data_IF_105285885247
#
_entry.id   IF_105285885247
#
_cell.length_a   1.000
_cell.length_b   1.000
_cell.length_c   1.000
_cell.angle_alpha   90.00
_cell.angle_beta   90.00
_cell.angle_gamma   90.00
#
_symmetry.space_group_name_H-M   'P 1'
#
loop_
_entity.id
_entity.type
_entity.pdbx_description
1 polymer ?
#
# COMPACT_ATOMS: atom_id res chain seq x y z
N UNK A 1 -19.50 16.62 -3.40
CA UNK A 1 -19.02 16.40 -1.92
C UNK A 1 -18.87 15.06 -1.40
N UNK A 2 -19.06 14.05 -2.18
CA UNK A 2 -18.27 12.99 -1.99
C UNK A 2 -17.16 12.91 -2.49
N UNK A 3 -16.89 13.06 -3.46
CA UNK A 3 -15.57 12.87 -4.05
C UNK A 3 -14.26 13.34 -3.21
N UNK A 4 -14.45 15.22 -2.86
CA UNK A 4 -13.70 15.61 -2.06
C UNK A 4 -13.43 14.98 -0.47
N UNK A 5 -14.25 14.51 0.14
CA UNK A 5 -14.57 13.94 1.28
C UNK A 5 -13.24 12.76 0.94
N UNK A 6 -13.78 11.57 0.30
CA UNK A 6 -12.84 10.53 -0.20
C UNK A 6 -11.48 10.73 -0.53
N UNK A 7 -10.78 12.12 -1.24
CA UNK A 7 -9.84 12.80 -1.32
C UNK A 7 -8.61 12.73 0.28
N UNK A 8 -9.93 13.63 1.07
CA UNK A 8 -9.73 13.88 2.10
C UNK A 8 -8.74 12.94 3.52
N UNK A 9 -9.26 11.60 3.15
CA UNK A 9 -9.70 10.50 3.70
C UNK A 9 -8.39 9.61 3.26
N UNK A 10 -7.87 10.00 1.94
CA UNK A 10 -6.57 9.29 1.17
C UNK A 10 -5.53 9.93 1.50
N UNK A 11 -5.62 11.24 1.99
CA UNK A 11 -4.79 11.95 2.27
C UNK A 11 -4.39 11.93 3.85
N UNK A 12 -5.20 11.62 4.62
CA UNK A 12 -4.91 12.09 5.93
C UNK A 12 -4.81 10.35 6.04
N UNK A 13 -4.87 9.22 5.35
CA UNK A 13 -4.01 7.75 5.72
C UNK A 13 -2.74 7.97 5.26
N UNK A 14 -2.48 8.87 4.22
CA UNK A 14 -0.88 8.88 3.91
C UNK A 14 -0.34 9.67 4.70
N UNK A 15 -0.78 10.57 5.79
CA UNK A 15 -0.40 11.39 7.00
C UNK A 15 -0.35 10.33 8.17
N UNK A 16 -1.54 9.65 8.63
CA UNK A 16 -1.24 8.37 9.57
C UNK A 16 -0.03 7.41 8.96
N UNK A 17 0.17 6.93 7.95
CA UNK A 17 1.35 6.23 7.70
C UNK A 17 2.55 6.52 7.96
N UNK A 18 2.94 7.87 7.26
CA UNK A 18 3.77 8.96 7.88
C UNK A 18 4.12 8.87 9.12
N UNK A 19 3.19 9.16 10.00
CA UNK A 19 3.15 8.97 11.38
C UNK A 19 3.64 8.32 12.26
N UNK A 20 3.48 6.86 11.39
CA UNK A 20 3.80 5.49 12.45
C UNK A 20 5.40 5.59 12.03
N UNK A 21 6.39 6.40 11.17
CA UNK A 21 7.49 6.58 11.12
C UNK A 21 8.74 7.14 11.25
N UNK A 22 7.33 8.22 11.97
CA UNK A 22 8.54 9.67 12.12
C UNK A 22 9.10 9.41 13.85
N UNK A 23 10.45 10.19 13.61
CA UNK A 23 11.20 9.65 15.06
C UNK A 23 10.27 9.92 16.39
N UNK A 24 9.44 11.37 16.17
CA UNK A 24 8.36 11.71 16.80
C UNK A 24 6.85 10.72 16.59
N UNK A 25 6.88 10.16 15.52
CA UNK A 25 5.89 8.71 15.58
C UNK A 25 5.31 7.74 16.90
N UNK A 26 4.43 7.51 16.14
CA UNK A 26 3.77 6.30 17.14
C UNK A 26 3.98 4.94 16.10
N UNK A 27 5.08 4.02 16.27
CA UNK A 27 5.18 2.82 15.68
C UNK A 27 3.82 1.59 15.55
N UNK A 28 2.85 2.08 17.24
CA UNK A 28 1.74 1.18 16.68
C UNK A 28 0.31 1.69 15.99
N UNK A 29 1.12 2.75 15.43
CA UNK A 29 -0.20 3.27 14.70
C UNK A 29 -0.37 2.55 12.98
N UNK A 30 0.48 1.61 12.60
CA UNK A 30 0.73 1.17 11.50
C UNK A 30 -0.24 -0.10 11.66
N UNK A 31 -0.77 -0.30 13.02
CA UNK A 31 -1.48 -1.33 12.56
C UNK A 31 -3.00 -0.87 12.11
N UNK A 32 -3.29 0.12 12.54
CA UNK A 32 -4.48 0.75 11.56
C UNK A 32 -4.17 1.54 10.68
N UNK A 33 -3.26 1.79 10.37
CA UNK A 33 -2.97 2.90 9.25
C UNK A 33 -3.58 2.83 8.04
N UNK A 34 -3.66 0.98 7.53
CA UNK A 34 -3.75 0.92 6.18
C UNK A 34 -5.52 1.23 6.36
N UNK A 35 -6.65 0.78 7.59
CA UNK A 35 -7.93 1.17 7.24
C UNK A 35 -8.64 1.99 6.74
N UNK A 36 -8.20 3.15 6.71
CA UNK A 36 -8.69 4.01 5.99
C UNK A 36 -8.87 4.07 4.45
N UNK A 37 -7.57 3.49 4.26
CA UNK A 37 -7.68 3.17 2.73
C UNK A 37 -7.78 1.99 2.29
N UNK A 38 -8.36 0.78 2.71
CA UNK A 38 -9.30 -0.48 2.59
C UNK A 38 -10.90 0.50 2.57
N UNK A 39 -11.46 0.88 3.45
CA UNK A 39 -12.57 1.10 3.38
C UNK A 39 -12.94 2.03 2.08
N UNK A 40 -11.92 2.87 1.49
CA UNK A 40 -11.94 4.04 0.81
C UNK A 40 -11.96 2.86 -0.65
N UNK A 41 -11.44 1.72 -0.82
CA UNK A 41 -10.86 0.53 -1.79
C UNK A 41 -12.37 -0.22 -1.52
N UNK A 42 -13.36 -0.17 -0.81
CA UNK A 42 -14.52 -0.52 -0.47
C UNK A 42 -15.65 -0.31 -1.13
N UNK A 43 -15.49 1.15 -0.43
CA UNK A 43 -16.74 1.71 -0.96
C UNK A 43 -16.74 2.24 -2.81
N UNK A 44 -15.19 2.31 -3.19
CA UNK A 44 -15.31 2.25 -5.02
C UNK A 44 -15.84 1.09 -5.29
N UNK A 45 -15.42 0.07 -4.79
CA UNK A 45 -15.63 -1.22 -5.06
C UNK A 45 -17.33 -1.64 -5.43
N UNK A 46 -17.95 -1.15 -4.18
CA UNK A 46 -19.68 -1.08 -3.77
C UNK A 46 -20.02 -0.61 -4.98
N UNK A 47 -19.64 0.54 -4.87
CA UNK A 47 -20.46 1.69 -5.99
C UNK A 47 -20.04 1.57 -7.61
N UNK A 48 -19.16 0.86 -7.73
CA UNK A 48 -19.00 0.89 -9.16
C UNK A 48 -20.00 -0.38 -9.87
N UNK A 49 -20.32 -0.66 -11.00
CA UNK A 49 -21.04 -1.33 -11.73
C UNK A 49 -20.38 -3.29 -11.23
N UNK A 50 -20.74 -3.59 -10.88
CA UNK A 50 -20.94 -5.79 -11.06
C UNK A 50 -20.64 -6.28 -11.90
N UNK A 51 -19.31 -5.97 -12.77
CA UNK A 51 -18.76 -6.87 -13.67
C UNK A 51 -18.48 -8.22 -12.96
N UNK A 52 -19.04 -9.29 -13.18
CA UNK A 52 -18.92 -10.57 -12.87
C UNK A 52 -17.74 -11.17 -13.89
N UNK A 53 -17.04 -11.08 -13.34
CA UNK A 53 -15.44 -11.33 -14.50
C UNK A 53 -15.56 -12.95 -13.88
N UNK A 54 -15.44 -14.16 -15.36
CA UNK A 54 -15.75 -15.14 -14.95
C UNK A 54 -13.83 -15.67 -15.20
N UNK A 55 -13.15 -15.92 -13.66
CA UNK A 55 -12.07 -16.77 -13.91
C UNK A 55 -11.41 -17.00 -15.23
N UNK A 56 -12.64 -18.34 -15.83
CA UNK A 56 -12.37 -19.03 -17.15
C UNK A 56 -12.68 -18.71 -18.10
N UNK A 57 -12.47 -17.28 -18.35
CA UNK A 57 -12.55 -16.45 -19.65
C UNK A 57 -11.75 -15.63 -19.91
N UNK A 58 -11.14 -15.15 -18.56
CA UNK A 58 -10.20 -13.75 -18.96
C UNK A 58 -8.82 -14.73 -18.81
N UNK A 59 -8.37 -14.10 -20.30
CA UNK A 59 -7.07 -14.36 -20.93
C UNK A 59 -6.22 -13.44 -19.47
N UNK A 60 -4.80 -13.66 -19.57
CA UNK A 60 -4.17 -12.77 -18.52
C UNK A 60 -3.84 -11.15 -18.50
N UNK A 61 -3.67 -10.86 -20.33
CA UNK A 61 -3.68 -9.91 -20.91
C UNK A 61 -4.98 -9.23 -20.81
N UNK A 62 -6.32 -9.66 -21.09
CA UNK A 62 -7.57 -8.72 -20.56
C UNK A 62 -7.59 -8.77 -19.28
N UNK A 63 -7.27 -9.14 -18.43
CA UNK A 63 -7.37 -8.77 -16.75
C UNK A 63 -6.35 -7.90 -16.65
N UNK A 64 -5.02 -7.79 -16.80
CA UNK A 64 -4.00 -6.44 -16.93
C UNK A 64 -4.71 -5.19 -17.58
N UNK A 65 -5.42 -5.20 -19.28
CA UNK A 65 -5.52 -4.38 -20.04
C UNK A 65 -7.07 -3.76 -19.53
N UNK A 66 -8.01 -4.50 -18.45
CA UNK A 66 -9.12 -3.99 -18.18
C UNK A 66 -9.04 -2.89 -17.80
N UNK A 67 -9.15 -1.63 -18.42
CA UNK A 67 -9.31 -0.45 -17.62
C UNK A 67 -11.12 -0.42 -16.99
N UNK A 68 -10.96 -1.02 -15.89
CA UNK A 68 -11.84 -0.27 -15.25
C UNK A 68 -12.02 1.06 -13.81
N UNK A 69 -13.07 1.46 -14.86
CA UNK A 69 -13.39 3.25 -13.79
C UNK A 69 -13.18 3.10 -12.13
N UNK A 70 -13.39 1.89 -11.53
CA UNK A 70 -13.31 1.89 -10.42
C UNK A 70 -11.54 1.51 -10.19
N UNK A 71 -10.72 0.84 -10.80
CA UNK A 71 -9.14 0.61 -10.57
C UNK A 71 -8.74 2.06 -10.76
N UNK A 72 -8.89 2.93 -11.65
CA UNK A 72 -8.78 3.60 -11.82
C UNK A 72 -8.72 4.73 -10.34
N UNK A 73 -9.82 4.95 -10.07
CA UNK A 73 -10.14 5.56 -8.76
C UNK A 73 -9.26 5.01 -7.57
N UNK A 74 -9.28 4.09 -7.52
CA UNK A 74 -8.74 3.23 -6.35
C UNK A 74 -6.86 3.46 -7.04
N UNK A 75 -6.39 3.74 -7.76
CA UNK A 75 -4.84 4.00 -8.49
C UNK A 75 -5.16 5.40 -8.06
N UNK A 76 -5.81 6.22 -8.17
CA UNK A 76 -5.37 7.77 -7.55
C UNK A 76 -5.83 7.25 -6.35
N UNK A 77 -6.88 7.60 -5.43
CA UNK A 77 -6.68 7.74 -3.87
C UNK A 77 -5.44 6.74 -3.19
N UNK A 78 -5.17 5.99 -3.69
CA UNK A 78 -4.22 4.95 -3.34
C UNK A 78 -2.55 5.64 -3.59
N UNK A 79 -2.55 6.27 -4.76
CA UNK A 79 -1.22 7.14 -5.53
C UNK A 79 -1.33 8.56 -4.65
N UNK A 80 -1.98 8.97 -4.31
CA UNK A 80 -2.29 10.63 -3.21
C UNK A 80 -1.98 9.82 -1.67
N UNK A 81 -2.16 8.79 -1.14
CA UNK A 81 -1.58 8.21 0.06
C UNK A 81 -0.57 7.97 -0.08
N UNK A 82 -0.02 6.86 -0.79
CA UNK A 82 1.47 7.08 -0.53
C UNK A 82 2.39 7.73 -1.17
N UNK A 83 1.80 8.34 -2.17
CA UNK A 83 2.58 9.83 -2.44
C UNK A 83 3.41 10.90 -1.52
N UNK A 84 1.76 10.75 -0.20
CA UNK A 84 2.29 11.60 1.01
C UNK A 84 2.88 11.11 1.92
N UNK A 85 2.65 9.53 2.07
CA UNK A 85 3.60 8.69 2.80
C UNK A 85 5.31 8.58 2.46
N UNK A 86 5.63 8.66 1.29
CA UNK A 86 6.46 9.11 1.15
C UNK A 86 7.18 10.38 1.42
N UNK A 87 6.97 11.33 0.95
CA UNK A 87 7.44 13.05 1.24
C UNK A 87 7.62 12.51 2.84
N UNK A 88 6.54 12.10 3.33
CA UNK A 88 6.52 12.67 5.15
C UNK A 88 7.99 11.90 5.93
N UNK A 89 7.91 10.84 5.25
CA UNK A 89 8.82 9.24 5.60
C UNK A 89 10.73 9.98 5.08
N UNK A 90 10.39 10.05 4.20
CA UNK A 90 11.22 10.45 3.51
C UNK A 90 12.61 11.71 2.29
N UNK A 91 11.41 12.71 3.14
CA UNK A 91 11.67 14.15 2.62
C UNK A 91 13.38 14.95 2.97
N UNK A 92 13.94 13.57 4.34
CA UNK A 92 15.37 14.20 4.26
C UNK A 92 16.33 13.99 3.07
N UNK A 93 15.84 12.59 1.82
CA UNK A 93 17.25 12.74 1.09
C UNK A 93 16.73 14.14 0.25
N UNK A 94 15.90 15.04 0.22
CA UNK A 94 15.69 16.19 -0.60
C UNK A 94 16.64 17.11 -0.61
N UNK A 95 17.55 16.89 0.90
CA UNK A 95 19.10 17.54 0.94
C UNK A 95 20.20 17.27 0.65
N UNK A 96 20.37 15.92 0.25
CA UNK A 96 21.39 14.95 -0.71
C UNK A 96 21.27 15.04 -2.13
N UNK A 97 19.82 14.66 -3.15
CA UNK A 97 19.64 15.47 -4.20
C UNK A 97 18.02 15.01 -4.47
N UNK A 98 17.87 16.60 -4.72
CA UNK A 98 16.44 17.60 -5.07
C UNK A 98 15.83 16.53 -6.22
N UNK A 99 16.56 15.96 -7.03
CA UNK A 99 15.34 15.81 -8.13
C UNK A 99 15.99 14.00 -7.96
N UNK A 100 16.79 13.49 -7.28
CA UNK A 100 16.61 11.94 -7.05
C UNK A 100 15.28 11.99 -5.86
N UNK A 101 15.23 12.50 -5.12
CA UNK A 101 13.86 12.39 -4.26
C UNK A 101 12.63 12.73 -5.01
N UNK A 102 12.34 13.48 -5.51
CA UNK A 102 11.40 14.13 -6.32
C UNK A 102 10.82 12.15 -7.06
N UNK A 103 12.16 11.80 -7.51
CA UNK A 103 11.93 10.46 -8.45
C UNK A 103 11.46 8.87 -7.51
N UNK A 104 12.26 9.46 -6.49
CA UNK A 104 11.93 8.51 -5.57
C UNK A 104 10.42 8.18 -4.64
N UNK A 105 9.68 9.87 -4.53
CA UNK A 105 8.56 9.69 -4.01
C UNK A 105 7.68 9.28 -5.61
N UNK A 106 8.04 9.63 -6.51
CA UNK A 106 7.11 9.12 -7.64
C UNK A 106 7.16 7.84 -7.61
N UNK A 107 8.66 7.37 -8.28
CA UNK A 107 8.05 5.93 -8.07
C UNK A 107 8.01 5.05 -7.27
N UNK A 108 7.98 5.16 -5.76
CA UNK A 108 7.92 4.72 -4.95
C UNK A 108 6.09 4.17 -4.81
N UNK A 109 5.84 5.77 -4.74
CA UNK A 109 4.06 5.80 -5.01
C UNK A 109 3.43 4.69 -5.79
N UNK A 110 4.43 5.18 -6.86
CA UNK A 110 3.46 4.14 -8.32
C UNK A 110 3.51 3.13 -8.05
N UNK A 111 4.96 2.25 -7.65
CA UNK A 111 4.83 0.72 -6.78
C UNK A 111 3.81 0.31 -5.91
N UNK A 112 4.13 0.96 -5.09
CA UNK A 112 2.91 0.92 -3.81
C UNK A 112 1.20 0.91 -4.85
N UNK A 113 1.20 1.45 -5.51
CA UNK A 113 -0.34 1.82 -5.87
C UNK A 113 -0.85 0.90 -6.71
N UNK A 114 0.34 0.80 -7.55
CA UNK A 114 0.46 -0.47 -8.46
C UNK A 114 -0.07 -2.10 -7.91
N UNK A 115 0.79 -2.23 -6.86
CA UNK A 115 0.68 -3.51 -5.75
C UNK A 115 -0.96 -3.45 -5.38
N UNK A 116 -1.26 -1.91 -4.63
CA UNK A 116 -3.13 -2.26 -3.76
C UNK A 116 -3.96 -2.06 -4.96
N UNK A 117 -3.94 -2.09 -6.61
CA UNK A 117 -4.17 -1.90 -7.53
C UNK A 117 -4.78 -3.58 -8.14
N UNK A 118 -3.48 -4.16 -8.09
CA UNK A 118 -3.90 -5.67 -8.40
C UNK A 118 -4.60 -6.27 -7.18
N UNK A 119 -4.18 -5.89 -5.94
CA UNK A 119 -5.09 -6.38 -4.82
C UNK A 119 -6.56 -6.16 -5.21
N UNK A 120 -7.51 -4.68 -5.60
CA UNK A 120 -8.45 -4.80 -5.87
C UNK A 120 -9.14 -5.34 -6.78
N UNK A 121 -8.29 -5.92 -8.11
CA UNK A 121 -8.81 -6.69 -9.30
C UNK A 121 -8.99 -7.53 -8.86
N UNK A 122 -8.01 -8.60 -7.92
CA UNK A 122 -8.16 -9.74 -7.74
C UNK A 122 -9.75 -10.30 -6.16
N UNK A 123 -10.02 -8.90 -5.68
CA UNK A 123 -10.83 -8.61 -4.78
C UNK A 123 -11.55 -8.57 -5.31
N UNK A 124 -12.09 -8.34 -6.66
CA UNK A 124 -13.34 -8.06 -7.47
C UNK A 124 -13.45 -8.92 -8.27
N UNK A 125 -12.52 -10.12 -8.27
CA UNK A 125 -12.86 -11.82 -9.07
C UNK A 125 -13.31 -12.99 -7.63
N UNK A 126 -12.48 -12.90 -6.72
CA UNK A 126 -12.23 -14.09 -5.52
C UNK A 126 -13.33 -13.62 -4.94
N UNK A 127 -13.66 -12.09 -4.49
CA UNK A 127 -14.64 -11.70 -3.12
C UNK A 127 -13.87 -11.53 -1.97
N UNK A 128 -14.64 -10.84 -1.06
CA UNK A 128 -13.65 -10.09 -0.31
C UNK A 128 -13.04 -11.21 0.76
N UNK A 129 -13.45 -11.88 1.51
CA UNK A 129 -12.83 -12.94 2.20
C UNK A 129 -11.51 -13.27 1.57
N UNK A 130 -11.34 -13.64 0.11
CA UNK A 130 -10.10 -14.27 -0.64
C UNK A 130 -9.37 -12.92 -0.81
N UNK A 131 -10.07 -11.92 -1.34
CA UNK A 131 -9.32 -10.75 -1.73
C UNK A 131 -8.14 -10.66 -0.68
N UNK A 132 -8.37 -10.55 0.57
CA UNK A 132 -7.44 -9.99 1.45
C UNK A 132 -6.15 -10.42 0.99
N UNK A 133 -6.29 -12.43 1.08
CA UNK A 133 -4.79 -12.43 0.83
C UNK A 133 -3.92 -11.71 -0.45
N UNK A 134 -4.79 -11.85 -1.15
CA UNK A 134 -3.89 -10.94 -2.62
C UNK A 134 -3.60 -9.64 -2.00
N UNK A 135 -3.65 -9.15 -1.32
CA UNK A 135 -3.13 -7.79 -0.54
C UNK A 135 -1.48 -8.27 0.05
N UNK A 136 -2.14 -8.94 0.67
CA UNK A 136 -0.84 -9.71 1.62
C UNK A 136 0.16 -10.21 0.31
N UNK A 137 -0.21 -10.91 -0.27
CA UNK A 137 0.59 -11.62 -1.43
C UNK A 137 1.09 -10.28 -2.79
N UNK A 138 0.36 -9.35 -3.04
CA UNK A 138 1.42 -8.08 -3.70
C UNK A 138 1.92 -7.29 -3.16
N UNK A 139 1.82 -6.99 -1.88
CA UNK A 139 2.19 -6.06 -1.13
C UNK A 139 3.56 -6.54 -0.87
N UNK A 140 4.04 -7.91 -0.51
CA UNK A 140 5.31 -8.95 0.04
C UNK A 140 5.92 -8.96 -1.30
N UNK A 141 5.43 -9.08 -2.24
CA UNK A 141 6.02 -9.38 -3.35
C UNK A 141 7.00 -8.10 -3.58
N UNK A 142 5.94 -7.43 -3.84
CA UNK A 142 6.31 -5.62 -4.26
C UNK A 142 7.45 -5.55 -3.26
N UNK A 143 7.58 -5.76 -1.77
CA UNK A 143 8.73 -5.54 -0.98
C UNK A 143 9.91 -6.23 -1.34
N UNK A 144 9.63 -7.30 -1.35
CA UNK A 144 10.45 -8.54 -2.22
C UNK A 144 11.68 -7.91 -3.22
N UNK A 145 10.51 -7.63 -4.63
CA UNK A 145 11.22 -7.46 -5.97
C UNK A 145 11.82 -5.87 -5.22
N UNK A 146 11.47 -5.37 -4.66
CA UNK A 146 12.32 -3.66 -4.32
C UNK A 146 13.34 -3.82 -3.28
N UNK A 147 13.49 -4.76 -2.74
CA UNK A 147 14.58 -4.99 -1.84
C UNK A 147 15.96 -5.68 -2.91
N UNK A 148 15.30 -6.30 -3.95
CA UNK A 148 16.47 -7.12 -5.07
C UNK A 148 16.48 -6.57 -6.29
N UNK A 149 16.05 -5.13 -6.74
CA UNK A 149 16.71 -4.81 -8.10
C UNK A 149 17.72 -3.75 -7.74
N UNK A 150 18.14 -2.90 -8.72
CA UNK A 150 18.73 -1.84 -9.12
C UNK A 150 18.64 -0.38 -8.11
N UNK A 151 17.36 -0.31 -8.52
CA UNK A 151 16.73 0.97 -7.67
C UNK A 151 15.69 0.36 -6.29
N UNK A 152 17.01 -0.54 -5.58
CA UNK A 152 16.02 -0.56 -4.08
C UNK A 152 16.23 0.36 -3.28
N UNK A 153 14.94 0.37 -2.59
CA UNK A 153 14.31 1.59 -1.22
C UNK A 153 13.73 1.05 -0.42
N UNK A 154 14.87 0.08 0.30
CA UNK A 154 14.27 -0.68 1.58
C UNK A 154 13.73 -0.02 3.07
N UNK A 155 14.23 1.77 2.13
CA UNK A 155 13.39 2.39 3.86
C UNK A 155 11.54 2.03 4.14
N UNK A 156 11.12 2.08 3.67
CA UNK A 156 9.73 1.65 3.67
C UNK A 156 8.98 0.43 3.29
N UNK A 157 9.70 -0.50 3.77
CA UNK A 157 9.05 -1.97 3.78
C UNK A 157 8.57 -1.80 5.49
N UNK A 158 7.26 -2.27 5.76
CA UNK A 158 6.17 -1.93 6.37
C UNK A 158 7.07 -2.45 7.76
N UNK A 159 8.07 -3.78 7.61
CA UNK A 159 8.48 -4.14 9.26
C UNK A 159 9.69 -3.25 9.55
N UNK A 160 9.79 -2.07 8.82
CA UNK A 160 10.93 -1.32 9.01
C UNK A 160 9.90 0.02 9.87
N UNK A 161 8.97 0.33 10.15
CA UNK A 161 8.46 0.81 11.17
C UNK A 161 8.80 0.90 12.76
N UNK A 162 9.22 -0.90 12.90
CA UNK A 162 9.59 -0.88 14.00
C UNK A 162 11.19 -0.56 14.65
N UNK A 163 12.12 -0.03 13.62
CA UNK A 163 13.42 0.46 13.70
C UNK A 163 14.05 1.10 15.15
N UNK A 164 13.06 2.11 15.75
CA UNK A 164 13.33 2.80 16.46
C UNK A 164 13.06 1.58 18.01
N UNK A 165 12.19 0.88 17.61
CA UNK A 165 11.81 0.20 18.95
C UNK A 165 12.44 -1.59 18.78
N UNK A 166 13.81 -2.20 18.25
CA UNK A 166 13.93 -3.57 18.15
C UNK A 166 13.24 -4.41 19.14
N UNK A 167 13.36 -4.05 20.26
CA UNK A 167 13.16 -5.07 21.35
C UNK A 167 11.77 -5.95 21.15
N UNK A 168 10.34 -5.62 20.64
CA UNK A 168 9.45 -6.01 20.07
C UNK A 168 9.79 -6.47 18.75
N UNK A 169 10.61 -6.68 18.44
CA UNK A 169 11.01 -7.41 16.74
C UNK A 169 12.03 -8.57 16.61
N UNK A 170 12.63 -8.42 17.87
CA UNK A 170 13.76 -9.85 17.68
C UNK A 170 13.33 -10.95 17.38
N UNK A 171 11.92 -11.35 17.15
CA UNK A 171 11.61 -12.42 16.61
C UNK A 171 12.12 -12.65 14.93
N UNK A 172 12.49 -11.21 14.60
CA UNK A 172 12.60 -10.60 12.74
C UNK A 172 14.56 -11.80 12.65
N UNK A 173 14.86 -12.30 13.28
CA UNK A 173 15.51 -13.35 13.17
C UNK A 173 15.46 -14.34 12.42
N UNK A 174 14.10 -15.01 12.89
CA UNK A 174 13.61 -15.84 12.11
C UNK A 174 12.68 -15.52 10.41
N UNK A 175 12.37 -14.39 10.92
CA UNK A 175 11.25 -13.83 9.69
C UNK A 175 11.57 -13.42 8.18
N UNK A 176 12.91 -12.24 8.78
CA UNK A 176 13.72 -10.98 8.75
C UNK A 176 12.09 -10.09 8.44
N UNK A 177 12.57 -8.50 7.80
CA UNK A 177 11.91 -7.40 7.78
C UNK A 177 10.31 -7.89 6.75
N UNK A 178 10.73 -8.35 6.05
CA UNK A 178 8.82 -9.35 5.36
C UNK A 178 8.21 -9.29 6.14
N UNK A 179 8.54 -10.36 7.80
CA UNK A 179 7.85 -11.01 8.60
C UNK A 179 6.94 -9.60 9.31
N UNK A 180 7.75 -8.99 9.65
CA UNK A 180 6.84 -7.57 9.96
C UNK A 180 6.03 -7.24 9.53
N UNK A 181 6.02 -7.08 7.95
CA UNK A 181 4.99 -6.37 7.11
C UNK A 181 4.24 -7.55 6.66
N UNK A 182 4.19 -8.65 7.35
CA UNK A 182 3.07 -9.57 7.07
C UNK A 182 2.20 -9.63 7.88
N UNK A 183 2.92 -9.70 9.39
CA UNK A 183 2.19 -8.97 10.81
C UNK A 183 1.47 -7.73 10.79
N UNK A 184 2.16 -6.16 9.89
CA UNK A 184 1.59 -4.97 10.14
C UNK A 184 -0.04 -5.26 9.26
N UNK A 185 0.01 -6.39 7.68
CA UNK A 185 -1.13 -6.36 7.02
C UNK A 185 -2.37 -7.10 7.44
N UNK A 186 -1.61 -8.46 8.39
CA UNK A 186 -2.80 -8.94 8.65
C UNK A 186 -3.56 -8.28 10.06
N UNK A 187 -2.75 -7.53 11.17
CA UNK A 187 -3.76 -6.44 11.57
C UNK A 187 -4.69 -5.88 11.17
N UNK A 188 -4.15 -5.41 10.09
CA UNK A 188 -5.00 -4.12 9.17
C UNK A 188 -6.26 -4.72 8.96
N UNK A 189 -6.23 -5.77 8.10
CA UNK A 189 -7.32 -6.92 7.18
C UNK A 189 -8.11 -7.40 8.97
N UNK A 190 -7.72 -7.69 9.82
CA UNK A 190 -8.37 -8.21 11.16
C UNK A 190 -9.49 -6.96 12.00
N UNK A 191 -8.81 -5.85 12.08
CA UNK A 191 -9.81 -4.85 12.26
C UNK A 191 -10.29 -4.06 10.97
#
# INVERSE_FOLDING_TARGET
LKFQIVIHIAAFNGLLLGLSWTEIGFPPLIFVAFIPLLLVEKYISDSGPNTSWNLFGCSFLTFFSSRSYTSWKVFGYSFITFLIFNITTTYWVWHASPAGSFAAFVINALLMSFAFVLFHKVKKVLGDKRGYFALIFFWISMEYLHLHWELAWPWLTLGNVFATVPDIVQWYEYTGVLGGSLWVLILNILL
#
